data_IF_706172669506
#
_entry.id   IF_706172669506
#
_cell.length_a   1.000
_cell.length_b   1.000
_cell.length_c   1.000
_cell.angle_alpha   90.00
_cell.angle_beta   90.00
_cell.angle_gamma   90.00
#
_symmetry.space_group_name_H-M   'P 1'
#
loop_
_entity.id
_entity.type
_entity.pdbx_description
1 polymer ?
#
# COMPACT_ATOMS: atom_id res chain seq x y z
N UNK A 1 -15.62 14.84 69.11
CA UNK A 1 -14.99 15.13 68.18
C UNK A 1 -13.70 16.20 68.15
N UNK A 2 -12.59 16.13 68.15
CA UNK A 2 -11.75 17.30 68.72
C UNK A 2 -11.71 18.11 67.29
N UNK A 3 -11.44 19.26 67.69
CA UNK A 3 -11.27 20.75 66.52
C UNK A 3 -9.61 19.61 65.35
N UNK A 4 -8.75 19.61 66.35
CA UNK A 4 -7.84 18.80 65.90
C UNK A 4 -7.96 17.57 64.93
N UNK A 5 -9.01 17.00 65.00
CA UNK A 5 -9.07 15.66 64.30
C UNK A 5 -9.75 16.42 63.30
N UNK A 6 -10.95 17.33 63.04
CA UNK A 6 -11.21 17.71 61.99
C UNK A 6 -10.51 18.07 60.84
N UNK A 7 -9.40 19.13 61.24
CA UNK A 7 -8.30 19.89 60.79
C UNK A 7 -7.08 19.22 60.21
N UNK A 8 -6.98 17.97 60.64
CA UNK A 8 -5.93 16.28 60.51
C UNK A 8 -6.73 15.50 59.20
N UNK A 9 -7.92 15.28 59.42
CA UNK A 9 -8.85 15.02 58.63
C UNK A 9 -8.67 15.32 57.16
N UNK A 10 -9.24 16.97 57.29
CA UNK A 10 -9.47 17.92 55.81
C UNK A 10 -7.64 17.87 55.19
N UNK A 11 -6.63 18.30 56.23
CA UNK A 11 -5.84 17.89 55.41
C UNK A 11 -5.50 16.62 54.86
N UNK A 12 -5.23 15.90 55.05
CA UNK A 12 -5.12 14.37 54.50
C UNK A 12 -6.03 14.35 53.30
N UNK A 13 -7.39 14.67 53.36
CA UNK A 13 -8.49 14.85 52.19
C UNK A 13 -7.97 15.60 51.08
N UNK A 14 -7.68 16.91 50.88
CA UNK A 14 -7.04 17.76 50.58
C UNK A 14 -5.91 17.04 49.75
N UNK A 15 -5.10 16.60 50.69
CA UNK A 15 -3.73 16.13 49.98
C UNK A 15 -4.05 15.06 48.92
N UNK A 16 -4.65 13.83 48.94
CA UNK A 16 -5.37 12.96 49.21
C UNK A 16 -6.00 13.17 47.52
N UNK A 17 -6.85 14.41 47.55
CA UNK A 17 -7.18 14.64 46.31
C UNK A 17 -6.44 15.48 45.51
N UNK A 18 -5.86 15.74 45.86
CA UNK A 18 -4.80 16.23 44.96
C UNK A 18 -4.11 15.53 44.22
N UNK A 19 -3.47 14.71 44.46
CA UNK A 19 -2.22 13.56 44.40
C UNK A 19 -3.55 12.92 43.42
N UNK A 20 -4.63 12.84 43.55
CA UNK A 20 -5.47 11.54 42.61
C UNK A 20 -5.61 12.85 41.34
N UNK A 21 -6.06 13.93 42.06
CA UNK A 21 -6.01 15.13 40.67
C UNK A 21 -4.92 14.87 39.48
N UNK A 22 -3.87 14.83 40.24
CA UNK A 22 -2.46 15.07 39.65
C UNK A 22 -2.42 14.44 38.47
N UNK A 23 -2.85 12.90 39.15
CA UNK A 23 -2.91 11.83 38.42
C UNK A 23 -3.72 11.25 37.13
N UNK A 24 -4.70 11.76 37.14
CA UNK A 24 -6.00 11.64 36.54
C UNK A 24 -5.58 13.01 35.55
N UNK A 25 -5.28 13.74 35.69
CA UNK A 25 -5.45 15.11 34.61
C UNK A 25 -4.08 14.60 34.26
N UNK A 26 -2.89 14.38 34.46
CA UNK A 26 -1.72 13.77 33.57
C UNK A 26 -2.30 12.53 32.87
N UNK A 27 -2.64 11.58 33.42
CA UNK A 27 -3.45 10.29 32.50
C UNK A 27 -3.90 11.03 31.05
N UNK A 28 -5.14 11.83 31.93
CA UNK A 28 -6.36 12.42 30.59
C UNK A 28 -5.63 13.31 29.38
N UNK A 29 -4.20 13.69 29.72
CA UNK A 29 -3.66 14.38 28.79
C UNK A 29 -2.89 13.86 27.96
N UNK A 30 -2.31 12.42 28.44
CA UNK A 30 -1.31 11.65 27.94
C UNK A 30 -2.35 10.64 27.12
N UNK A 31 -3.46 10.24 27.31
CA UNK A 31 -4.87 9.60 26.61
C UNK A 31 -4.62 10.03 24.94
N UNK A 32 -5.48 12.15 25.55
CA UNK A 32 -5.59 12.87 24.55
C UNK A 32 -4.43 12.76 23.64
N UNK A 33 -3.32 12.73 23.92
CA UNK A 33 -2.05 12.85 23.25
C UNK A 33 -1.55 12.04 22.31
N UNK A 34 -2.00 10.27 22.86
CA UNK A 34 -2.00 9.31 21.85
C UNK A 34 -2.84 8.83 20.95
N UNK A 35 -4.19 9.21 21.18
CA UNK A 35 -5.03 9.45 20.21
C UNK A 35 -4.98 10.45 19.27
N UNK A 36 -4.44 11.67 19.43
CA UNK A 36 -3.85 12.83 18.51
C UNK A 36 -2.81 11.74 17.42
N UNK A 37 -1.84 10.71 18.37
CA UNK A 37 -0.88 10.69 17.13
C UNK A 37 -1.09 9.21 16.52
N UNK A 38 -2.20 8.50 17.08
CA UNK A 38 -2.57 7.33 16.18
C UNK A 38 -3.71 7.88 14.96
N UNK A 39 -4.19 9.09 14.96
CA UNK A 39 -5.41 9.61 13.94
C UNK A 39 -4.20 10.32 12.79
N UNK A 40 -3.42 10.81 13.18
CA UNK A 40 -1.82 10.99 12.39
C UNK A 40 -1.77 10.00 12.15
N UNK A 41 -1.20 8.67 12.65
CA UNK A 41 -0.40 7.66 11.61
C UNK A 41 -1.44 6.81 10.86
N UNK A 42 -2.87 7.18 11.18
CA UNK A 42 -3.92 6.28 10.13
C UNK A 42 -4.33 7.10 9.33
N UNK A 43 -4.33 8.79 8.89
CA UNK A 43 -4.13 9.28 7.43
C UNK A 43 -2.97 9.19 6.65
N UNK A 44 -1.78 9.15 7.40
CA UNK A 44 -0.65 8.74 6.70
C UNK A 44 -1.14 7.31 6.26
N UNK A 45 -1.51 6.37 6.69
CA UNK A 45 -1.70 5.17 6.15
C UNK A 45 -2.81 5.23 5.30
N UNK A 46 -3.97 5.86 5.42
CA UNK A 46 -4.97 6.01 4.84
C UNK A 46 -4.72 6.22 2.90
N UNK A 47 -3.67 7.80 3.41
CA UNK A 47 -2.86 8.15 2.02
C UNK A 47 -1.68 7.71 1.05
N UNK A 48 -1.53 6.66 1.94
CA UNK A 48 -0.71 5.40 1.23
C UNK A 48 -1.39 4.64 0.62
N UNK A 49 -2.48 4.06 1.19
CA UNK A 49 -3.27 2.77 1.12
C UNK A 49 -3.98 3.14 -0.48
N UNK A 50 -4.29 4.70 -0.35
CA UNK A 50 -5.23 5.33 -1.55
C UNK A 50 -4.48 5.69 -2.89
N UNK A 51 -3.19 5.54 -2.81
CA UNK A 51 -1.80 5.23 -3.74
C UNK A 51 -2.30 4.52 -3.87
N UNK A 52 -1.64 3.30 -2.96
CA UNK A 52 -1.48 1.96 -3.38
C UNK A 52 -2.59 1.44 -4.85
N UNK A 53 -4.26 2.09 -3.81
CA UNK A 53 -5.47 1.54 -4.73
C UNK A 53 -5.29 2.08 -5.83
N UNK A 54 -5.41 3.32 -5.90
CA UNK A 54 -5.06 3.91 -7.44
C UNK A 54 -4.22 3.48 -8.49
N UNK A 55 -3.21 3.00 -7.76
CA UNK A 55 -2.41 2.14 -8.80
C UNK A 55 -2.95 0.90 -9.44
N UNK A 56 -3.16 -0.14 -7.99
CA UNK A 56 -3.95 -1.16 -8.35
C UNK A 56 -5.31 -0.96 -9.18
N UNK A 57 -6.02 -0.28 -9.31
CA UNK A 57 -6.86 -0.06 -10.19
C UNK A 57 -6.75 -0.20 -11.83
N UNK A 58 -5.44 0.44 -12.21
CA UNK A 58 -4.88 0.32 -13.39
C UNK A 58 -3.97 -1.17 -13.54
N UNK A 59 -3.69 -1.78 -12.37
CA UNK A 59 -2.49 -2.87 -12.79
C UNK A 59 -3.04 -3.63 -14.13
N UNK A 60 -2.38 -4.39 -14.63
CA UNK A 60 -2.11 -5.01 -15.60
C UNK A 60 -2.10 -4.50 -17.21
N UNK A 61 -2.56 -2.87 -16.98
CA UNK A 61 -2.29 -1.72 -17.88
C UNK A 61 -1.04 -1.58 -18.51
N UNK A 62 -0.62 -1.98 -19.54
CA UNK A 62 1.03 -1.71 -20.33
C UNK A 62 0.71 -0.28 -20.71
N UNK A 63 1.78 0.46 -20.03
CA UNK A 63 2.21 2.10 -20.09
C UNK A 63 2.66 1.81 -21.33
N UNK A 64 3.76 1.48 -20.99
CA UNK A 64 5.16 1.81 -21.83
C UNK A 64 5.89 0.38 -22.20
N UNK A 65 6.92 0.25 -22.95
CA UNK A 65 7.32 -0.92 -22.84
C UNK A 65 8.76 -0.52 -22.17
N UNK A 66 9.17 0.55 -22.23
CA UNK A 66 10.09 0.85 -21.19
C UNK A 66 10.05 1.68 -19.74
N UNK A 67 10.27 1.21 -18.85
CA UNK A 67 9.72 1.13 -17.56
C UNK A 67 10.14 3.11 -16.63
N UNK A 68 11.15 3.76 -17.15
CA UNK A 68 11.31 4.39 -17.48
C UNK A 68 10.33 5.29 -18.06
N UNK A 69 10.10 5.31 -18.96
CA UNK A 69 8.93 5.92 -19.64
C UNK A 69 7.17 6.05 -18.87
N UNK A 70 7.23 4.38 -18.63
CA UNK A 70 5.93 4.06 -17.53
C UNK A 70 5.75 5.20 -17.10
N UNK A 71 7.39 5.08 -16.12
CA UNK A 71 7.16 6.00 -14.68
C UNK A 71 6.99 7.65 -14.94
N UNK A 72 7.21 8.00 -16.08
CA UNK A 72 6.82 9.44 -16.57
C UNK A 72 5.51 9.56 -16.45
N UNK A 73 4.53 8.79 -17.25
CA UNK A 73 3.18 8.55 -17.23
C UNK A 73 2.58 8.10 -16.22
N UNK A 74 2.94 7.48 -15.15
CA UNK A 74 2.23 6.87 -13.86
C UNK A 74 2.33 8.57 -13.32
N UNK A 75 3.87 9.15 -13.35
CA UNK A 75 3.74 10.44 -12.34
C UNK A 75 2.83 11.58 -12.82
N UNK A 76 2.07 11.69 -13.91
CA UNK A 76 1.12 12.71 -14.60
C UNK A 76 -0.09 12.03 -14.03
N UNK A 77 -0.34 10.78 -13.55
CA UNK A 77 -1.96 10.48 -13.59
C UNK A 77 -1.90 10.32 -12.18
N UNK A 78 -0.54 10.36 -11.40
CA UNK A 78 -0.87 10.18 -9.74
C UNK A 78 -0.67 12.14 -9.57
N UNK A 79 -0.23 12.68 -9.93
CA UNK A 79 -0.46 14.29 -9.78
C UNK A 79 -1.43 14.48 -9.54
N UNK A 80 -1.32 15.26 -7.84
CA UNK A 80 -2.65 15.19 -7.14
C UNK A 80 -4.04 14.04 -6.48
N UNK A 81 -3.12 13.44 -6.77
CA UNK A 81 -3.60 11.82 -5.74
C UNK A 81 -2.62 11.39 -4.71
N UNK A 82 -1.49 11.47 -5.01
CA UNK A 82 -0.22 11.39 -4.20
C UNK A 82 0.72 12.69 -3.32
N UNK A 83 1.31 12.86 -2.36
CA UNK A 83 2.06 13.74 -1.93
C UNK A 83 3.17 14.08 -2.74
N UNK A 84 4.52 14.32 -2.31
CA UNK A 84 5.16 14.36 -3.29
C UNK A 84 6.14 13.23 -3.64
N UNK A 85 6.14 13.53 -4.96
CA UNK A 85 6.82 12.06 -5.64
C UNK A 85 8.16 12.19 -6.46
N UNK A 86 9.15 11.14 -6.32
CA UNK A 86 10.22 11.50 -6.95
C UNK A 86 10.78 9.67 -7.45
N UNK A 87 10.62 9.96 -8.52
CA UNK A 87 11.23 8.79 -9.49
C UNK A 87 12.63 8.41 -9.21
N UNK A 88 13.15 7.46 -9.04
CA UNK A 88 14.39 6.93 -9.08
C UNK A 88 14.57 5.67 -9.13
N UNK A 89 15.53 5.58 -9.46
CA UNK A 89 16.22 3.83 -9.73
C UNK A 89 14.95 2.95 -10.36
N UNK A 90 14.43 3.44 -11.42
CA UNK A 90 13.42 2.26 -12.13
C UNK A 90 12.00 2.27 -11.11
N UNK A 91 11.60 3.07 -10.66
CA UNK A 91 11.01 2.81 -9.15
C UNK A 91 10.10 4.59 -9.21
N UNK A 92 9.13 4.46 -8.20
CA UNK A 92 8.56 5.77 -8.00
C UNK A 92 8.33 5.62 -6.32
N UNK A 93 9.17 7.11 -5.78
CA UNK A 93 9.18 6.90 -4.04
C UNK A 93 7.87 8.04 -3.85
N UNK A 94 6.84 7.18 -3.23
CA UNK A 94 5.64 8.68 -2.53
C UNK A 94 6.02 9.09 -1.19
N UNK A 95 5.62 10.23 -1.03
CA UNK A 95 5.92 10.58 0.20
C UNK A 95 4.65 11.32 0.47
N UNK A 96 4.10 10.87 1.59
CA UNK A 96 2.81 11.35 2.18
C UNK A 96 3.02 11.99 3.33
N UNK A 97 2.83 13.50 3.00
CA UNK A 97 2.75 14.36 4.69
C UNK A 97 1.27 14.08 5.36
N UNK A 98 1.78 14.78 6.54
CA UNK A 98 0.50 14.37 7.62
C UNK A 98 0.54 16.15 8.21
N UNK A 99 -0.54 16.28 8.90
CA UNK A 99 -0.41 17.33 9.21
C UNK A 99 -0.12 18.38 10.50
N UNK A 100 0.57 16.78 11.45
CA UNK A 100 2.00 17.78 12.27
C UNK A 100 3.30 17.24 11.70
N UNK A 101 3.36 16.85 10.91
CA UNK A 101 4.78 16.95 10.21
C UNK A 101 5.26 15.76 10.36
N UNK A 102 4.48 14.54 10.72
CA UNK A 102 4.54 13.48 10.08
C UNK A 102 4.74 12.88 8.50
N UNK A 103 5.47 12.13 8.43
CA UNK A 103 5.88 11.88 6.79
C UNK A 103 6.07 10.06 6.97
N UNK A 104 5.06 9.71 5.59
CA UNK A 104 5.26 8.28 5.25
C UNK A 104 5.54 8.25 3.71
N UNK A 105 6.62 7.22 3.69
CA UNK A 105 7.38 7.07 2.47
C UNK A 105 7.18 5.74 1.80
N UNK A 106 6.79 5.25 0.49
CA UNK A 106 6.46 4.04 0.04
C UNK A 106 7.09 4.04 -0.98
N UNK A 107 7.76 2.78 -1.94
CA UNK A 107 8.24 2.68 -3.12
C UNK A 107 7.48 1.58 -3.84
N UNK A 108 7.53 2.08 -5.30
CA UNK A 108 6.39 1.58 -5.78
C UNK A 108 7.55 1.14 -7.19
N UNK A 109 6.95 -0.24 -7.73
CA UNK A 109 7.90 -0.69 -8.71
C UNK A 109 7.11 -0.98 -9.76
N UNK A 110 6.99 -0.51 -11.28
CA UNK A 110 5.86 -0.14 -12.19
C UNK A 110 5.98 -1.67 -12.85
N UNK A 111 7.15 -2.08 -13.11
CA UNK A 111 6.80 -3.88 -13.17
C UNK A 111 6.17 -4.84 -12.51
N UNK A 112 6.25 -4.64 -11.10
CA UNK A 112 5.31 -5.24 -10.44
C UNK A 112 4.03 -5.14 -10.09
N UNK A 113 3.15 -3.93 -11.10
CA UNK A 113 1.66 -4.13 -11.69
C UNK A 113 2.04 -4.06 -13.05
N UNK A 114 2.69 -4.55 -13.09
CA UNK A 114 2.37 -4.70 -15.20
C UNK A 114 2.27 -3.88 -16.14
N UNK A 115 2.66 -2.53 -15.87
CA UNK A 115 3.35 -0.95 -16.20
C UNK A 115 3.94 -0.99 -16.82
N UNK A 116 4.91 -2.29 -17.11
CA UNK A 116 5.80 -2.23 -18.22
C UNK A 116 6.41 -3.50 -18.41
N UNK A 117 7.75 -3.75 -19.31
CA UNK A 117 7.88 -5.01 -19.49
C UNK A 117 7.75 -6.03 -20.40
N UNK A 118 6.64 -5.61 -21.12
CA UNK A 118 6.09 -6.25 -22.23
C UNK A 118 6.91 -5.76 -23.60
N UNK A 119 8.06 -7.31 -23.53
CA UNK A 119 9.02 -7.94 -24.39
C UNK A 119 9.42 -9.27 -23.80
N UNK A 120 9.20 -9.79 -23.07
CA UNK A 120 9.80 -11.13 -22.89
C UNK A 120 9.30 -12.46 -22.66
N UNK A 121 7.49 -12.27 -22.96
CA UNK A 121 6.21 -12.94 -22.03
C UNK A 121 5.76 -13.36 -23.82
N UNK A 122 5.55 -12.19 -24.55
CA UNK A 122 5.02 -13.08 -25.78
C UNK A 122 5.64 -13.79 -26.41
N UNK A 123 6.64 -13.62 -26.66
CA UNK A 123 7.92 -14.30 -27.48
C UNK A 123 8.43 -15.46 -27.18
N UNK A 124 7.72 -16.43 -25.96
CA UNK A 124 7.81 -17.57 -25.85
C UNK A 124 6.71 -18.63 -25.80
N UNK A 125 5.76 -17.85 -26.24
CA UNK A 125 4.21 -18.71 -26.47
C UNK A 125 3.78 -18.54 -28.38
N UNK A 126 4.44 -18.91 -28.87
CA UNK A 126 4.63 -18.63 -30.45
C UNK A 126 5.97 -19.92 -30.67
N UNK A 127 5.50 -20.86 -31.18
CA UNK A 127 6.21 -21.26 -32.02
C UNK A 127 6.60 -22.92 -31.75
N UNK A 128 5.91 -24.25 -31.58
CA UNK A 128 5.84 -25.31 -32.56
C UNK A 128 4.56 -25.38 -32.79
N UNK A 129 5.18 -25.55 -34.63
CA UNK A 129 3.33 -25.84 -35.79
C UNK A 129 4.15 -27.44 -35.52
N UNK A 130 2.40 -27.89 -35.06
CA UNK A 130 2.51 -29.47 -35.40
C UNK A 130 2.14 -29.43 -36.68
N UNK A 131 3.17 -30.20 -37.56
CA UNK A 131 2.78 -30.73 -39.04
C UNK A 131 2.15 -31.99 -39.42
N UNK A 132 1.08 -30.88 -40.06
CA UNK A 132 -0.53 -31.82 -40.35
C UNK A 132 0.30 -31.92 -41.66
N UNK A 133 0.87 -33.54 -41.77
CA UNK A 133 1.43 -33.92 -42.40
C UNK A 133 1.27 -35.68 -42.51
N UNK A 134 -0.03 -36.70 -42.58
CA UNK A 134 0.08 -38.11 -42.51
C UNK A 134 -1.05 -38.76 -43.10
N UNK A 135 -0.74 -38.37 -44.48
CA UNK A 135 -1.72 -38.94 -45.67
C UNK A 135 -1.90 -40.19 -45.05
N UNK A 136 -2.86 -41.02 -44.79
CA UNK A 136 -2.88 -42.39 -44.95
C UNK A 136 -3.76 -42.69 -45.97
N UNK A 137 -1.99 -43.92 -47.01
CA UNK A 137 -2.73 -44.18 -48.37
C UNK A 137 -3.64 -45.12 -47.88
N UNK A 138 -4.68 -45.25 -48.64
CA UNK A 138 -6.01 -45.84 -49.01
C UNK A 138 -4.70 -46.67 -50.37
N UNK A 139 -4.96 -48.36 -49.54
CA UNK A 139 -4.43 -49.28 -50.70
C UNK A 139 -5.18 -50.37 -50.44
N UNK A 140 -5.53 -51.38 -50.68
CA UNK A 140 -5.33 -52.80 -50.88
C UNK A 140 -6.89 -53.42 -50.11
N UNK A 141 -7.87 -53.45 -50.46
CA UNK A 141 -9.34 -54.47 -50.68
C UNK A 141 -8.51 -55.69 -51.73
N UNK A 142 -7.83 -56.48 -50.90
CA UNK A 142 -7.46 -57.87 -51.95
C UNK A 142 -9.02 -58.31 -52.34
N UNK A 143 -9.73 -58.72 -53.52
CA UNK A 143 -10.76 -59.26 -54.04
C UNK A 143 -10.03 -61.14 -54.14
N UNK A 144 -10.88 -61.63 -53.53
CA UNK A 144 -10.37 -63.28 -52.68
C UNK A 144 -12.10 -64.07 -53.90
N UNK A 145 -12.11 -64.34 -54.69
CA UNK A 145 -13.20 -65.42 -55.29
C UNK A 145 -12.29 -65.91 -56.60
N UNK A 146 -12.37 -67.66 -56.73
CA UNK A 146 -13.88 -68.10 -56.54
C UNK A 146 -13.41 -69.24 -55.09
#
# INVERSE_FOLDING_TARGET
>A
MSLIEVLVGSGVFVLAATCSFQVWSGTARWSQRAERVRQEHHQLEAGVVAVQAALQQQAGRVLAADCTEALQMLQGQLDGIAGEMTVSNGGLLVRVEGGQGGTRQRWFDPAAYGFCGVDLVAAEAEEEPIPSDGAIPSDGALEVTP
#
